data_IF_681165422220
#
_entry.id   IF_681165422220
#
_cell.length_a   1.000
_cell.length_b   1.000
_cell.length_c   1.000
_cell.angle_alpha   90.00
_cell.angle_beta   90.00
_cell.angle_gamma   90.00
#
_symmetry.space_group_name_H-M   'P 1'
#
loop_
_entity.id
_entity.type
_entity.pdbx_description
1 polymer ?
#
# COMPACT_ATOMS: atom_id res chain seq x y z
N UNK A 1 -31.39 -9.24 29.61
CA UNK A 1 -30.10 -9.40 28.73
C UNK A 1 -30.84 -11.26 28.19
N UNK A 2 -30.66 -11.57 26.38
CA UNK A 2 -31.02 -12.95 25.90
C UNK A 2 -29.70 -13.55 25.61
N UNK A 3 -28.92 -14.51 26.26
CA UNK A 3 -27.97 -15.08 26.33
C UNK A 3 -28.13 -16.19 25.52
N UNK A 4 -27.41 -16.31 24.29
CA UNK A 4 -27.59 -16.93 23.17
C UNK A 4 -26.53 -18.32 23.73
N UNK A 5 -26.70 -19.22 23.45
CA UNK A 5 -25.22 -20.39 23.75
C UNK A 5 -25.27 -21.38 23.22
N UNK A 6 -24.15 -21.53 22.29
CA UNK A 6 -23.29 -22.35 21.45
C UNK A 6 -22.68 -22.96 21.76
N UNK A 7 -22.76 -24.45 21.27
CA UNK A 7 -21.87 -25.58 21.37
C UNK A 7 -21.51 -25.45 20.16
N UNK A 8 -19.58 -25.24 20.43
CA UNK A 8 -18.77 -25.62 19.26
C UNK A 8 -18.25 -27.35 19.29
N UNK A 9 -18.51 -28.34 18.15
CA UNK A 9 -17.55 -29.40 18.55
C UNK A 9 -16.80 -29.21 17.01
N UNK A 10 -15.34 -29.13 17.35
CA UNK A 10 -14.11 -29.74 16.47
C UNK A 10 -13.52 -30.75 16.40
N UNK A 11 -14.13 -31.03 14.97
CA UNK A 11 -13.18 -32.39 14.83
C UNK A 11 -12.02 -32.61 13.83
N UNK A 12 -10.90 -33.14 14.56
CA UNK A 12 -9.88 -33.03 13.61
C UNK A 12 -9.45 -34.49 13.64
N UNK A 13 -10.59 -35.71 13.35
CA UNK A 13 -9.93 -37.08 13.27
C UNK A 13 -10.14 -37.41 11.79
N UNK A 14 -9.39 -38.66 11.42
CA UNK A 14 -9.19 -39.21 9.92
C UNK A 14 -10.14 -39.84 9.42
N UNK A 15 -11.60 -40.25 10.47
CA UNK A 15 -12.35 -40.89 9.71
C UNK A 15 -13.62 -39.39 9.94
N UNK A 16 -14.93 -39.42 8.96
CA UNK A 16 -15.81 -38.98 8.42
C UNK A 16 -17.03 -38.87 9.94
N UNK A 17 -17.35 -38.28 10.23
CA UNK A 17 -18.10 -38.13 11.52
C UNK A 17 -19.54 -38.68 11.46
N UNK A 18 -19.33 -39.92 12.12
CA UNK A 18 -20.51 -40.99 12.32
C UNK A 18 -22.02 -40.13 12.71
N UNK A 19 -22.98 -41.45 12.53
CA UNK A 19 -24.20 -40.50 12.71
C UNK A 19 -24.76 -40.54 14.32
N UNK A 20 -24.04 -41.57 15.16
CA UNK A 20 -24.31 -42.28 16.52
C UNK A 20 -23.39 -40.80 17.27
N UNK A 21 -22.22 -40.56 16.98
CA UNK A 21 -21.60 -39.21 17.54
C UNK A 21 -22.26 -38.12 17.61
N UNK A 22 -22.58 -37.69 16.70
CA UNK A 22 -23.76 -36.22 15.95
C UNK A 22 -24.89 -36.16 16.67
N UNK A 23 -25.33 -37.49 16.94
CA UNK A 23 -26.95 -37.79 17.78
C UNK A 23 -26.24 -37.15 18.83
N UNK A 24 -25.32 -37.81 19.62
CA UNK A 24 -24.65 -37.09 21.16
C UNK A 24 -24.33 -35.73 21.39
N UNK A 25 -24.01 -35.09 20.17
CA UNK A 25 -23.47 -33.87 20.08
C UNK A 25 -25.35 -33.58 20.19
N UNK A 26 -26.09 -33.80 19.83
CA UNK A 26 -27.38 -32.88 19.65
C UNK A 26 -28.76 -33.50 21.19
N UNK A 27 -27.61 -34.23 21.64
CA UNK A 27 -28.55 -34.91 22.84
C UNK A 27 -27.99 -33.69 24.29
N UNK A 28 -26.71 -33.23 23.99
CA UNK A 28 -26.25 -32.46 24.90
C UNK A 28 -26.17 -31.08 24.48
N UNK A 29 -26.63 -30.62 23.64
CA UNK A 29 -27.72 -29.21 23.38
C UNK A 29 -28.39 -28.86 23.81
N UNK A 30 -29.42 -30.35 23.62
CA UNK A 30 -30.86 -29.94 24.31
C UNK A 30 -30.20 -29.83 26.25
N UNK A 31 -29.36 -31.02 26.72
CA UNK A 31 -28.77 -31.34 27.85
C UNK A 31 -28.56 -29.73 28.71
N UNK A 32 -27.67 -28.85 28.10
CA UNK A 32 -27.36 -27.71 28.75
C UNK A 32 -28.37 -26.40 28.14
N UNK A 33 -29.43 -26.72 27.55
CA UNK A 33 -30.08 -25.68 26.96
C UNK A 33 -29.78 -24.83 25.96
N UNK A 34 -28.47 -25.23 25.40
CA UNK A 34 -28.05 -24.40 24.03
C UNK A 34 -28.77 -24.08 23.00
N UNK A 35 -28.70 -23.10 22.13
CA UNK A 35 -29.61 -23.03 21.05
C UNK A 35 -29.30 -23.59 19.91
N UNK A 36 -27.76 -23.54 19.61
CA UNK A 36 -26.87 -23.58 18.68
C UNK A 36 -25.87 -24.90 18.91
N UNK A 37 -25.61 -26.02 17.74
CA UNK A 37 -24.52 -26.73 17.67
C UNK A 37 -23.91 -26.14 16.21
N UNK A 38 -22.36 -25.66 16.36
CA UNK A 38 -21.68 -25.66 15.02
C UNK A 38 -20.60 -27.03 15.22
N UNK A 39 -20.83 -27.70 14.04
CA UNK A 39 -19.86 -28.70 13.90
C UNK A 39 -18.62 -28.60 12.98
N UNK A 40 -17.25 -28.74 13.16
CA UNK A 40 -16.42 -28.13 12.45
C UNK A 40 -15.91 -29.69 11.63
N UNK A 41 -15.92 -30.00 10.89
CA UNK A 41 -14.37 -31.22 10.74
C UNK A 41 -13.82 -31.08 8.87
N UNK A 42 -13.01 -31.65 8.82
CA UNK A 42 -11.74 -31.86 7.78
C UNK A 42 -12.15 -32.39 6.72
N UNK A 43 -13.24 -33.42 6.70
CA UNK A 43 -13.55 -34.96 6.39
C UNK A 43 -14.83 -33.99 5.87
N UNK A 44 -15.63 -34.65 4.79
CA UNK A 44 -17.09 -34.99 4.60
C UNK A 44 -17.97 -34.94 5.57
N UNK A 45 -19.29 -34.27 6.07
CA UNK A 45 -20.39 -35.26 6.41
C UNK A 45 -21.15 -36.20 6.03
N UNK A 46 -21.01 -37.27 6.16
CA UNK A 46 -21.68 -38.12 5.69
C UNK A 46 -23.44 -37.54 5.36
N UNK A 47 -23.88 -38.91 4.53
CA UNK A 47 -25.59 -37.57 3.92
C UNK A 47 -26.49 -38.22 5.25
N UNK A 48 -26.42 -39.30 6.13
CA UNK A 48 -27.03 -39.45 7.26
C UNK A 48 -26.82 -38.47 8.55
N UNK A 49 -25.36 -37.61 8.02
CA UNK A 49 -25.48 -36.54 9.42
C UNK A 49 -25.94 -35.30 8.63
N UNK A 50 -26.12 -35.24 7.42
CA UNK A 50 -26.06 -33.89 6.61
C UNK A 50 -28.13 -33.79 6.90
N UNK A 51 -28.90 -34.83 6.40
CA UNK A 51 -29.98 -35.02 6.39
C UNK A 51 -30.53 -34.88 8.52
N UNK A 52 -29.62 -35.31 9.19
CA UNK A 52 -30.02 -35.41 10.63
C UNK A 52 -30.00 -33.95 11.02
N UNK A 53 -29.02 -32.82 10.48
CA UNK A 53 -28.69 -31.75 10.41
C UNK A 53 -29.92 -30.50 9.72
N UNK A 54 -30.37 -31.16 8.81
CA UNK A 54 -31.39 -30.24 8.12
C UNK A 54 -33.01 -30.50 9.10
N UNK A 55 -32.89 -32.07 9.47
CA UNK A 55 -34.55 -32.45 10.70
C UNK A 55 -34.19 -31.23 11.58
N UNK A 56 -33.20 -30.69 12.18
CA UNK A 56 -32.84 -30.34 13.41
C UNK A 56 -32.91 -28.66 13.05
N UNK A 57 -32.79 -28.50 11.86
CA UNK A 57 -33.17 -27.01 11.38
C UNK A 57 -32.65 -26.09 11.29
N UNK A 58 -32.49 -24.89 11.65
CA UNK A 58 -31.71 -23.34 12.05
C UNK A 58 -30.52 -24.00 13.35
N UNK A 59 -30.84 -25.09 14.31
CA UNK A 59 -30.61 -25.16 15.56
C UNK A 59 -28.70 -26.11 15.21
N UNK A 60 -28.56 -26.40 13.86
CA UNK A 60 -27.10 -27.04 13.38
C UNK A 60 -26.40 -26.28 12.56
N UNK A 61 -25.24 -26.17 12.65
CA UNK A 61 -24.54 -25.72 11.28
C UNK A 61 -23.17 -26.66 11.31
N UNK A 62 -23.17 -27.33 9.91
CA UNK A 62 -22.36 -28.16 9.57
C UNK A 62 -21.40 -27.72 8.69
N UNK A 63 -19.71 -27.25 9.31
CA UNK A 63 -18.66 -26.53 8.90
C UNK A 63 -17.70 -27.43 8.28
N UNK A 64 -17.55 -27.30 7.16
CA UNK A 64 -16.43 -28.26 6.15
C UNK A 64 -14.86 -27.60 6.26
N UNK A 65 -13.33 -27.84 6.92
CA UNK A 65 -12.83 -27.23 6.62
C UNK A 65 -11.67 -27.96 5.58
N UNK A 66 -11.80 -27.24 4.48
CA UNK A 66 -11.27 -27.42 3.32
C UNK A 66 -9.71 -26.95 3.51
N UNK A 67 -9.24 -27.95 4.08
CA UNK A 67 -7.34 -27.77 3.83
C UNK A 67 -6.72 -27.65 2.07
N UNK A 68 -7.31 -26.69 1.33
CA UNK A 68 -7.07 -25.79 0.28
C UNK A 68 -5.50 -25.76 0.54
N UNK A 69 -4.24 -26.47 0.54
CA UNK A 69 -3.02 -26.04 0.43
C UNK A 69 -3.15 -26.28 -1.17
N UNK A 70 -3.40 -25.12 -1.50
CA UNK A 70 -2.62 -24.75 -3.08
C UNK A 70 -1.55 -25.66 -3.29
N UNK A 71 -1.98 -26.37 -4.33
CA UNK A 71 -1.03 -27.31 -4.84
C UNK A 71 0.18 -26.32 -5.30
N UNK A 72 -0.06 -25.09 -6.02
CA UNK A 72 0.86 -23.94 -6.92
C UNK A 72 0.85 -22.78 -6.06
N UNK A 73 1.95 -21.88 -5.19
CA UNK A 73 2.11 -20.85 -4.25
C UNK A 73 2.11 -19.93 -5.97
N UNK A 74 1.75 -18.38 -6.17
CA UNK A 74 1.68 -17.32 -6.61
C UNK A 74 3.08 -17.09 -7.16
N UNK A 75 4.14 -17.37 -7.22
CA UNK A 75 5.71 -17.28 -7.58
C UNK A 75 5.65 -15.80 -8.30
N UNK A 76 5.02 -15.67 -9.21
CA UNK A 76 4.83 -14.63 -9.90
C UNK A 76 4.51 -13.23 -9.50
N UNK A 77 3.89 -13.20 -7.98
CA UNK A 77 3.81 -12.48 -6.89
C UNK A 77 5.12 -12.55 -5.88
N UNK A 78 5.80 -13.64 -5.66
CA UNK A 78 6.98 -13.49 -4.99
C UNK A 78 7.76 -12.69 -5.18
N UNK A 79 7.52 -11.42 -5.90
CA UNK A 79 8.46 -10.52 -6.51
C UNK A 79 7.78 -9.45 -6.41
N UNK A 80 6.86 -8.65 -4.97
CA UNK A 80 6.59 -7.68 -4.73
C UNK A 80 7.34 -7.28 -3.69
N UNK A 81 7.65 -5.46 -4.04
CA UNK A 81 8.34 -5.37 -2.80
C UNK A 81 7.22 -4.39 -2.33
N UNK A 82 7.31 -3.53 -1.37
CA UNK A 82 6.66 -2.73 -0.59
C UNK A 82 8.05 -1.37 -0.86
N UNK A 83 7.53 -0.14 -0.90
CA UNK A 83 8.52 0.92 -1.71
C UNK A 83 7.68 1.87 -0.66
N UNK A 84 8.29 2.62 0.52
CA UNK A 84 8.47 3.71 0.90
C UNK A 84 9.59 4.80 0.40
N UNK A 85 8.95 5.59 0.68
CA UNK A 85 9.79 7.01 0.38
C UNK A 85 8.91 8.60 1.12
N UNK A 86 9.74 9.02 1.83
CA UNK A 86 10.00 10.08 2.72
C UNK A 86 10.99 11.25 2.39
N UNK A 87 10.25 12.37 2.13
CA UNK A 87 10.93 13.18 2.10
C UNK A 87 10.03 14.74 2.89
N UNK A 88 11.45 15.78 3.18
CA UNK A 88 10.45 17.04 3.38
C UNK A 88 12.05 17.78 3.61
N UNK A 89 11.79 18.80 3.49
CA UNK A 89 13.03 19.96 3.68
C UNK A 89 12.42 20.24 5.71
N UNK A 90 14.09 20.05 5.96
CA UNK A 90 14.18 20.08 7.60
C UNK A 90 13.86 22.03 8.06
N UNK A 91 14.02 23.05 6.43
CA UNK A 91 14.45 24.54 7.24
C UNK A 91 14.24 24.94 5.69
N UNK A 92 14.49 26.37 6.39
CA UNK A 92 13.62 26.94 4.41
C UNK A 92 14.93 26.60 3.48
N UNK A 93 14.50 25.97 2.30
CA UNK A 93 15.79 26.41 1.53
C UNK A 93 15.59 27.37 0.72
N UNK A 94 16.93 27.53 0.15
CA UNK A 94 17.94 29.05 -0.50
C UNK A 94 17.28 28.47 -1.87
N UNK A 95 16.11 29.90 -2.47
CA UNK A 95 16.32 29.30 -3.83
C UNK A 95 16.43 30.52 -4.45
N UNK A 96 16.61 30.56 -6.20
CA UNK A 96 17.23 31.11 -6.90
C UNK A 96 15.95 30.79 -8.11
N UNK A 97 15.45 32.02 -8.43
CA UNK A 97 14.59 32.00 -9.50
C UNK A 97 15.50 32.37 -10.76
N UNK A 98 15.21 31.67 -12.02
CA UNK A 98 16.09 31.96 -13.30
C UNK A 98 14.76 32.27 -14.62
N UNK A 99 15.03 33.33 -14.76
CA UNK A 99 13.91 33.17 -15.95
C UNK A 99 14.28 34.14 -17.38
N UNK A 100 14.15 33.63 -18.53
CA UNK A 100 14.73 33.99 -19.57
C UNK A 100 14.82 35.38 -19.73
N UNK A 101 15.69 35.84 -20.63
CA UNK A 101 16.60 38.00 -20.75
C UNK A 101 15.17 38.15 -21.43
N UNK A 102 14.48 39.37 -20.78
CA UNK A 102 13.84 39.99 -21.28
C UNK A 102 12.40 39.89 -20.59
N UNK A 103 12.03 38.85 -19.64
CA UNK A 103 11.35 38.40 -19.17
C UNK A 103 11.10 39.30 -17.79
N UNK A 104 11.81 39.86 -16.81
CA UNK A 104 12.10 40.16 -16.19
C UNK A 104 11.83 41.58 -15.94
N UNK A 105 12.10 42.54 -17.01
CA UNK A 105 11.91 43.57 -17.64
C UNK A 105 10.57 43.67 -18.13
N UNK A 106 10.05 42.39 -18.85
CA UNK A 106 8.39 42.63 -19.35
C UNK A 106 7.16 42.49 -18.81
N UNK A 107 7.98 41.77 -17.59
CA UNK A 107 6.91 41.41 -15.86
C UNK A 107 7.05 42.30 -14.97
N UNK A 108 7.91 43.03 -14.81
CA UNK A 108 8.88 43.82 -13.50
C UNK A 108 8.77 43.23 -12.64
N UNK A 109 9.70 41.91 -13.02
CA UNK A 109 9.75 40.86 -11.90
C UNK A 109 10.74 41.77 -10.78
N UNK A 110 10.10 41.95 -9.37
CA UNK A 110 11.54 42.38 -8.38
C UNK A 110 12.55 40.79 -8.22
N UNK A 111 13.67 41.23 -8.19
CA UNK A 111 14.73 40.11 -7.72
C UNK A 111 14.40 39.45 -6.51
N UNK A 112 13.86 40.08 -5.48
CA UNK A 112 13.34 39.31 -4.60
C UNK A 112 12.09 38.26 -4.06
N UNK A 113 11.43 37.79 -5.25
CA UNK A 113 10.32 37.06 -5.25
C UNK A 113 10.87 35.54 -4.86
N UNK A 114 10.61 35.56 -3.51
CA UNK A 114 10.09 33.88 -3.24
C UNK A 114 10.35 33.92 -1.68
N UNK A 115 9.00 33.36 -1.20
CA UNK A 115 9.10 32.39 0.61
C UNK A 115 8.53 31.35 -0.04
N UNK A 116 9.41 30.48 0.84
CA UNK A 116 9.09 29.35 0.57
C UNK A 116 7.76 28.74 0.17
N UNK A 117 7.00 29.24 1.28
CA UNK A 117 5.55 29.03 1.48
C UNK A 117 4.43 28.99 0.48
N UNK A 118 4.61 29.64 -0.77
CA UNK A 118 3.82 30.48 -1.92
C UNK A 118 3.65 29.13 -2.79
N UNK A 119 2.34 29.00 -2.97
CA UNK A 119 2.40 28.17 -4.26
C UNK A 119 2.05 28.95 -5.58
N UNK A 120 3.45 29.18 -6.01
CA UNK A 120 3.89 29.89 -7.18
C UNK A 120 4.56 29.24 -8.53
N UNK A 121 4.47 28.08 -8.32
CA UNK A 121 5.26 27.50 -9.44
C UNK A 121 4.45 26.34 -9.76
N UNK A 122 4.46 25.96 -10.99
CA UNK A 122 3.26 24.79 -12.19
C UNK A 122 4.55 24.02 -13.11
N UNK A 123 3.87 23.17 -13.04
CA UNK A 123 4.68 22.03 -14.34
C UNK A 123 3.70 21.57 -15.26
N UNK A 124 2.18 21.63 -14.97
CA UNK A 124 1.56 21.70 -16.36
C UNK A 124 0.57 22.64 -17.07
N UNK A 125 1.22 23.92 -16.26
CA UNK A 125 0.64 24.96 -17.04
C UNK A 125 -0.97 25.61 -16.12
N UNK A 126 -1.24 24.96 -15.76
CA UNK A 126 -2.59 25.17 -14.80
C UNK A 126 -2.59 24.63 -13.29
N UNK A 127 -2.22 24.38 -12.24
CA UNK A 127 -2.00 24.04 -11.20
C UNK A 127 -0.66 24.16 -10.47
N UNK A 128 -1.25 25.28 -9.15
CA UNK A 128 -0.30 25.69 -8.56
C UNK A 128 -0.03 24.75 -7.90
N UNK A 129 1.51 24.57 -7.19
CA UNK A 129 2.68 23.90 -6.53
C UNK A 129 3.20 25.03 -5.83
N UNK A 130 3.64 24.24 -4.29
CA UNK A 130 4.70 24.50 -3.56
C UNK A 130 6.02 24.34 -4.14
N UNK A 131 7.23 24.49 -3.47
CA UNK A 131 8.50 24.47 -3.38
C UNK A 131 8.50 22.66 -2.70
N UNK A 132 8.30 22.56 -1.75
CA UNK A 132 8.09 21.39 -1.17
C UNK A 132 7.30 20.33 -2.45
N UNK A 133 6.63 20.36 -3.02
CA UNK A 133 5.66 19.88 -3.73
C UNK A 133 6.59 19.16 -5.00
N UNK A 134 7.68 20.45 -5.75
CA UNK A 134 9.03 20.11 -6.49
C UNK A 134 9.60 19.23 -5.77
N UNK A 135 10.65 19.39 -4.91
CA UNK A 135 11.47 18.37 -3.83
C UNK A 135 10.61 16.97 -3.81
N UNK A 136 9.39 16.67 -3.53
CA UNK A 136 8.59 15.80 -4.20
C UNK A 136 8.99 14.94 -4.96
N UNK A 137 8.74 15.71 -6.14
CA UNK A 137 8.77 14.99 -7.07
C UNK A 137 10.33 14.66 -7.80
N UNK A 138 10.67 14.95 -7.07
CA UNK A 138 13.05 14.64 -7.48
C UNK A 138 13.06 13.29 -6.70
N UNK A 139 11.67 12.92 -5.94
CA UNK A 139 12.02 11.34 -5.45
C UNK A 139 11.91 10.83 -6.39
N UNK A 140 10.88 10.66 -7.59
CA UNK A 140 11.22 9.64 -8.51
C UNK A 140 12.21 9.66 -9.47
N UNK A 141 13.34 11.21 -9.37
CA UNK A 141 13.99 10.98 -10.39
C UNK A 141 15.46 9.96 -9.71
N UNK A 142 15.81 10.20 -8.39
CA UNK A 142 16.67 9.23 -7.04
C UNK A 142 16.26 7.85 -7.78
N UNK A 143 16.43 7.12 -8.10
CA UNK A 143 16.67 6.07 -8.57
C UNK A 143 18.25 5.83 -9.27
N UNK A 144 18.68 6.94 -9.75
CA UNK A 144 19.69 7.39 -10.75
C UNK A 144 21.27 8.23 -9.89
N UNK A 145 20.89 9.15 -8.71
CA UNK A 145 21.37 9.55 -7.84
C UNK A 145 21.49 9.61 -6.24
N UNK A 146 22.41 9.11 -5.67
CA UNK A 146 22.58 8.57 -4.41
C UNK A 146 21.95 10.11 -3.46
N UNK A 147 21.36 10.66 -3.22
CA UNK A 147 20.74 10.94 -1.91
C UNK A 147 20.91 10.71 -0.18
N UNK A 148 20.64 9.25 -0.44
CA UNK A 148 21.04 8.16 0.06
C UNK A 148 22.32 9.11 1.44
N UNK A 149 22.43 9.13 2.25
CA UNK A 149 23.46 9.75 3.62
C UNK A 149 23.43 11.19 3.36
N UNK A 150 22.81 11.46 2.45
CA UNK A 150 23.44 13.41 2.66
C UNK A 150 21.96 13.98 3.38
N UNK A 151 22.61 15.12 3.93
CA UNK A 151 21.74 16.19 5.02
C UNK A 151 21.09 17.23 4.18
N UNK A 152 22.02 17.60 3.21
CA UNK A 152 21.78 18.95 2.46
C UNK A 152 22.23 18.34 0.96
N UNK A 153 21.09 19.07 -0.28
CA UNK A 153 21.26 18.95 -1.82
C UNK A 153 20.84 20.00 -2.40
N UNK A 154 21.51 19.92 -3.48
CA UNK A 154 21.38 21.49 -4.25
C UNK A 154 20.25 20.93 -5.77
N UNK A 155 19.38 21.12 -6.16
CA UNK A 155 18.75 20.96 -7.01
C UNK A 155 18.40 21.85 -8.58
N UNK A 156 18.42 21.71 -9.42
CA UNK A 156 17.51 22.41 -10.39
C UNK A 156 16.56 21.98 -11.00
N UNK A 157 15.98 22.60 -10.47
CA UNK A 157 14.48 22.21 -11.79
C UNK A 157 14.33 23.06 -12.64
N UNK A 158 13.64 22.71 -14.10
CA UNK A 158 13.64 23.13 -15.28
C UNK A 158 14.41 22.31 -16.16
N UNK A 159 14.07 22.50 -17.67
CA UNK A 159 14.80 22.35 -18.83
C UNK A 159 15.62 23.51 -19.48
N UNK A 160 16.05 24.71 -18.85
CA UNK A 160 16.63 25.76 -19.14
C UNK A 160 18.29 25.89 -19.67
N UNK A 161 18.66 24.73 -19.39
CA UNK A 161 20.07 24.73 -18.79
C UNK A 161 20.77 23.17 -19.48
N UNK A 162 21.20 23.63 -20.46
CA UNK A 162 22.23 22.96 -20.72
C UNK A 162 23.71 24.21 -20.59
N UNK A 163 23.69 25.52 -20.56
CA UNK A 163 24.72 26.35 -20.36
C UNK A 163 24.45 27.20 -18.82
N UNK A 164 23.43 27.00 -18.20
CA UNK A 164 23.68 27.83 -17.15
C UNK A 164 23.43 26.92 -15.53
N UNK A 165 23.53 26.13 -15.50
CA UNK A 165 23.99 25.01 -14.04
C UNK A 165 25.90 25.65 -14.29
N UNK A 166 25.73 26.07 -12.95
CA UNK A 166 27.05 25.95 -12.24
C UNK A 166 27.69 25.22 -12.06
N UNK A 167 28.94 24.78 -12.36
CA UNK A 167 29.77 23.42 -12.30
C UNK A 167 29.22 22.68 -10.73
N UNK A 168 28.86 21.40 -11.24
CA UNK A 168 28.68 20.19 -10.18
C UNK A 168 28.55 20.12 -9.09
N UNK A 169 27.05 19.85 -8.57
CA UNK A 169 27.02 19.14 -6.93
C UNK A 169 25.03 19.48 -7.14
N UNK A 170 24.75 20.20 -8.73
CA UNK A 170 23.32 20.18 -8.72
C UNK A 170 22.45 18.68 -8.87
N UNK A 171 21.71 17.81 -8.61
CA UNK A 171 20.87 17.33 -8.89
C UNK A 171 19.67 17.85 -10.01
N UNK A 172 19.52 17.34 -11.29
CA UNK A 172 19.12 18.12 -12.68
C UNK A 172 17.91 17.63 -12.30
N UNK A 173 16.97 18.31 -12.71
CA UNK A 173 15.13 17.35 -12.82
C UNK A 173 14.88 18.07 -13.99
N UNK A 174 14.43 17.63 -14.98
CA UNK A 174 14.61 18.16 -15.81
C UNK A 174 12.65 18.46 -16.42
N UNK A 175 12.32 19.30 -16.11
CA UNK A 175 10.83 19.95 -16.26
C UNK A 175 10.48 21.01 -16.34
N UNK A 176 9.49 21.14 -17.35
CA UNK A 176 8.64 22.61 -17.71
C UNK A 176 8.35 23.07 -16.70
N UNK A 177 8.89 24.57 -16.12
CA UNK A 177 8.62 25.22 -14.83
C UNK A 177 7.93 26.26 -15.42
N UNK A 178 7.36 27.06 -14.69
CA UNK A 178 6.33 28.44 -14.57
C UNK A 178 6.56 28.65 -13.06
N UNK A 179 6.82 30.24 -13.08
CA UNK A 179 6.16 30.75 -11.88
C UNK A 179 5.06 31.90 -11.98
N UNK A 180 4.02 31.71 -11.25
CA UNK A 180 2.95 32.57 -11.46
C UNK A 180 3.48 33.92 -10.93
N UNK A 181 3.28 35.06 -11.58
CA UNK A 181 3.60 36.47 -11.13
C UNK A 181 2.11 37.08 -11.72
N UNK A 182 0.95 37.64 -10.81
CA UNK A 182 0.36 38.75 -10.87
C UNK A 182 -0.77 37.55 -11.94
N UNK A 183 -0.56 36.42 -11.95
CA UNK A 183 -1.56 35.20 -12.53
C UNK A 183 -1.17 35.26 -13.92
N UNK A 184 -0.49 35.61 -14.21
CA UNK A 184 0.76 35.08 -15.82
C UNK A 184 1.67 34.11 -15.20
N UNK A 185 1.77 32.83 -16.27
CA UNK A 185 3.00 31.79 -16.06
C UNK A 185 3.84 32.45 -17.00
N UNK A 186 5.11 32.17 -16.02
CA UNK A 186 6.04 32.76 -16.84
C UNK A 186 7.28 31.58 -17.10
N UNK A 187 7.90 31.13 -17.86
CA UNK A 187 8.47 29.82 -18.18
C UNK A 187 10.14 30.08 -17.02
N UNK A 188 10.38 29.67 -15.73
CA UNK A 188 10.93 29.76 -14.72
C UNK A 188 12.22 28.18 -15.04
N UNK A 189 13.55 28.56 -14.02
CA UNK A 189 14.25 27.61 -13.36
C UNK A 189 14.38 27.66 -12.41
N UNK A 190 14.38 26.47 -10.96
CA UNK A 190 14.84 27.23 -10.01
C UNK A 190 16.49 26.26 -9.73
N UNK A 191 16.99 27.06 -8.83
CA UNK A 191 18.39 26.68 -8.52
C UNK A 191 18.04 26.61 -6.77
N UNK A 192 17.27 25.35 -6.26
CA UNK A 192 17.27 25.55 -4.89
C UNK A 192 18.19 24.57 -4.01
N UNK A 193 18.87 25.24 -3.21
CA UNK A 193 19.63 24.08 -2.00
C UNK A 193 18.93 24.05 -0.50
N UNK A 194 18.94 23.16 0.54
CA UNK A 194 18.38 23.09 1.27
C UNK A 194 18.92 21.74 1.83
N UNK A 195 18.39 22.15 3.71
CA UNK A 195 18.33 20.57 4.29
C UNK A 195 17.32 19.73 4.10
N UNK A 196 17.42 18.62 4.17
CA UNK A 196 15.85 17.46 3.70
C UNK A 196 16.68 16.14 4.88
N UNK A 197 15.19 15.86 4.76
CA UNK A 197 15.33 14.16 5.45
C UNK A 197 14.74 13.77 4.09
N UNK A 198 15.44 12.63 3.65
CA UNK A 198 15.13 11.36 3.04
C UNK A 198 15.33 10.13 3.43
N UNK A 199 14.20 9.39 3.40
CA UNK A 199 14.01 7.86 3.72
C UNK A 199 13.53 6.65 2.74
N UNK A 200 14.36 6.16 2.33
CA UNK A 200 13.95 5.18 1.13
C UNK A 200 13.83 3.70 1.77
N UNK A 201 12.52 3.29 2.32
CA UNK A 201 13.34 1.76 2.59
C UNK A 201 12.13 0.76 1.67
N UNK A 202 12.57 -0.03 1.03
CA UNK A 202 12.43 -0.86 -0.08
C UNK A 202 12.11 -2.66 0.74
N UNK A 203 11.37 -3.18 0.71
CA UNK A 203 10.94 -3.98 1.27
C UNK A 203 10.72 -5.56 0.30
N UNK A 204 11.53 -6.93 0.81
CA UNK A 204 10.71 -7.55 -0.37
C UNK A 204 9.30 -8.38 0.58
N UNK A 205 8.29 -8.38 -0.42
CA UNK A 205 6.91 -8.97 0.16
C UNK A 205 7.07 -10.56 1.12
N UNK A 206 6.78 -10.80 2.08
CA UNK A 206 6.67 -12.03 1.74
C UNK A 206 5.28 -12.74 2.28
N UNK A 207 4.94 -14.08 1.22
CA UNK A 207 4.18 -15.13 1.62
C UNK A 207 3.95 -15.53 2.96
N UNK A 208 3.07 -14.90 3.85
CA UNK A 208 2.17 -15.54 4.94
C UNK A 208 1.69 -16.40 5.15
N UNK A 209 0.63 -16.58 4.10
CA UNK A 209 -0.42 -17.82 4.49
C UNK A 209 -1.44 -17.87 3.62
N UNK A 210 -2.42 -18.81 3.53
CA UNK A 210 -3.35 -18.97 2.43
C UNK A 210 -4.84 -18.95 3.40
N UNK A 211 -5.30 -17.51 3.63
CA UNK A 211 -6.98 -17.13 4.04
C UNK A 211 -8.10 -17.76 3.37
N UNK A 212 -8.86 -18.16 4.22
CA UNK A 212 -10.61 -18.66 3.32
C UNK A 212 -11.76 -17.65 4.37
N UNK A 213 -12.32 -17.29 3.62
CA UNK A 213 -13.85 -16.93 4.27
C UNK A 213 -14.55 -17.95 5.44
N UNK A 214 -15.51 -17.31 6.18
CA UNK A 214 -15.65 -18.13 7.04
C UNK A 214 -16.45 -19.51 6.44
N UNK A 215 -16.47 -19.07 5.44
CA UNK A 215 -17.59 -20.73 4.42
C UNK A 215 -16.75 -21.23 3.22
N UNK A 216 -15.52 -21.05 3.47
CA UNK A 216 -14.41 -21.74 2.59
C UNK A 216 -14.55 -21.34 1.16
N UNK A 217 -14.97 -20.44 0.60
CA UNK A 217 -15.43 -19.76 -0.31
C UNK A 217 -14.36 -18.82 -1.12
N UNK A 218 -13.40 -18.28 -0.40
CA UNK A 218 -13.09 -17.17 -0.96
C UNK A 218 -11.14 -17.05 -0.22
N UNK A 219 -10.71 -18.43 -1.03
CA UNK A 219 -9.29 -18.78 -0.28
C UNK A 219 -8.55 -17.46 -1.11
N UNK A 220 -7.65 -16.96 -0.12
CA UNK A 220 -6.78 -15.93 -0.69
C UNK A 220 -4.82 -16.22 -0.28
N UNK A 221 -4.25 -15.90 -1.28
CA UNK A 221 -2.59 -16.74 -0.50
C UNK A 221 -2.55 -14.81 -0.14
N UNK A 222 -1.60 -14.77 0.95
CA UNK A 222 -2.05 -13.30 1.67
C UNK A 222 -0.34 -13.08 1.41
N UNK A 223 0.35 -12.18 1.00
CA UNK A 223 1.50 -11.44 1.14
C UNK A 223 1.62 -10.05 1.99
N UNK A 224 2.30 -10.52 3.21
CA UNK A 224 2.38 -9.00 3.92
C UNK A 224 3.81 -8.80 4.11
N UNK A 225 4.03 -7.31 4.48
CA UNK A 225 5.36 -7.03 5.03
C UNK A 225 5.29 -5.69 5.89
N UNK A 226 6.16 -5.25 6.82
CA UNK A 226 5.82 -3.94 7.47
C UNK A 226 7.12 -3.45 7.07
N UNK A 227 6.94 -1.61 7.05
CA UNK A 227 8.02 -0.91 7.71
C UNK A 227 7.91 -0.45 8.44
N UNK A 228 8.81 -0.21 9.59
CA UNK A 228 8.64 0.60 11.01
C UNK A 228 9.44 1.84 10.84
N UNK A 229 9.27 3.46 10.66
CA UNK A 229 9.93 4.32 10.54
C UNK A 229 9.50 5.22 12.07
N UNK A 230 10.49 6.36 11.82
CA UNK A 230 9.94 7.22 13.35
C UNK A 230 8.61 7.86 13.28
N UNK A 231 8.17 7.48 12.33
CA UNK A 231 6.38 8.09 12.28
C UNK A 231 5.37 7.28 12.65
N UNK A 232 5.55 5.84 12.13
CA UNK A 232 5.09 4.80 12.83
C UNK A 232 5.30 3.05 11.88
N UNK A 233 4.50 2.43 12.11
CA UNK A 233 4.88 0.89 11.43
C UNK A 233 3.73 1.24 10.40
N UNK A 234 3.86 0.93 8.99
CA UNK A 234 3.20 0.29 7.92
C UNK A 234 3.31 -0.98 7.85
N UNK A 235 2.29 -1.38 7.58
CA UNK A 235 1.62 -2.84 7.13
C UNK A 235 0.81 -2.53 5.72
N UNK A 236 1.30 -3.95 4.91
CA UNK A 236 0.55 -3.78 3.64
C UNK A 236 0.17 -5.28 3.81
N UNK A 237 -0.87 -5.55 3.24
CA UNK A 237 -1.44 -6.62 3.08
C UNK A 237 -1.95 -6.93 1.46
N UNK A 238 -1.57 -7.75 0.87
CA UNK A 238 -1.67 -8.05 -0.43
C UNK A 238 -2.77 -9.26 -0.47
N UNK A 239 -3.83 -9.24 -1.01
CA UNK A 239 -4.02 -11.04 -1.62
C UNK A 239 -4.14 -11.36 -2.74
N UNK A 240 -3.83 -12.08 -3.05
CA UNK A 240 -3.92 -13.06 -4.36
C UNK A 240 -4.60 -13.91 -4.77
N UNK A 241 -5.37 -13.58 -5.63
CA UNK A 241 -6.51 -15.31 -5.93
C UNK A 241 -5.76 -16.05 -7.33
N UNK A 242 -6.51 -17.21 -7.36
CA UNK A 242 -6.46 -18.20 -8.29
C UNK A 242 -7.62 -17.90 -9.63
N UNK A 243 -7.98 -17.60 -10.40
CA UNK A 243 -9.06 -17.49 -11.33
C UNK A 243 -9.13 -19.08 -12.00
N UNK A 244 -10.39 -19.50 -12.69
CA UNK A 244 -10.80 -21.04 -12.94
C UNK A 244 -9.98 -21.69 -13.80
N UNK A 245 -9.34 -20.27 -14.74
CA UNK A 245 -8.11 -20.80 -15.77
C UNK A 245 -6.86 -21.41 -15.51
N UNK A 246 -6.69 -21.19 -14.16
CA UNK A 246 -5.35 -20.89 -13.11
C UNK A 246 -4.27 -19.41 -12.86
N UNK A 247 -4.86 -18.62 -13.56
CA UNK A 247 -4.46 -17.72 -13.76
C UNK A 247 -5.01 -16.86 -12.27
N UNK A 248 -3.31 -16.02 -11.46
CA UNK A 248 -3.64 -15.60 -10.40
C UNK A 248 -3.70 -13.82 -10.54
N UNK A 249 -4.77 -13.30 -9.75
CA UNK A 249 -4.20 -12.13 -10.08
C UNK A 249 -4.76 -11.34 -8.62
N UNK A 250 -4.66 -9.98 -8.40
CA UNK A 250 -4.66 -8.83 -7.25
C UNK A 250 -5.96 -9.14 -6.95
N UNK A 251 -5.95 -9.00 -5.71
CA UNK A 251 -7.79 -8.29 -5.22
C UNK A 251 -7.53 -7.02 -4.77
N UNK A 252 -6.53 -6.79 -4.64
CA UNK A 252 -6.39 -5.30 -4.41
C UNK A 252 -4.94 -5.14 -3.02
N UNK A 253 -4.39 -4.06 -2.64
CA UNK A 253 -3.64 -3.59 -2.40
C UNK A 253 -4.26 -2.34 -1.02
N UNK A 254 -4.10 -3.29 0.73
CA UNK A 254 -4.18 -2.73 1.77
C UNK A 254 -3.20 -2.35 2.42
N UNK A 255 -2.97 -0.95 3.12
CA UNK A 255 -1.74 -0.44 3.42
C UNK A 255 -2.66 0.24 4.39
N UNK A 256 -2.22 -0.09 5.87
CA UNK A 256 -2.36 0.28 7.14
C UNK A 256 -1.37 1.19 7.56
N UNK A 257 -1.36 2.80 7.82
CA UNK A 257 -0.35 3.31 8.50
C UNK A 257 -0.97 5.06 8.84
N UNK A 258 0.28 5.61 9.47
CA UNK A 258 -0.25 7.52 9.21
C UNK A 258 -0.80 7.71 7.42
N UNK A 259 -1.29 8.90 7.61
CA UNK A 259 -1.72 9.43 5.75
C UNK A 259 -0.48 10.00 5.03
N UNK A 260 0.60 10.28 6.30
CA UNK A 260 1.67 11.48 5.53
C UNK A 260 2.58 10.52 5.07
N UNK A 261 2.67 9.70 4.71
CA UNK A 261 3.67 9.16 3.83
C UNK A 261 2.89 7.79 2.74
N UNK A 262 3.89 7.83 2.42
CA UNK A 262 3.23 6.77 0.86
C UNK A 262 3.73 5.33 0.87
N UNK A 263 3.41 4.08 0.43
CA UNK A 263 4.23 2.99 0.01
C UNK A 263 3.33 3.14 -1.23
N UNK A 264 4.29 2.40 -1.67
CA UNK A 264 4.30 1.67 -3.03
C UNK A 264 4.05 0.17 -3.44
N UNK A 265 3.51 -0.63 -4.39
CA UNK A 265 3.98 -1.73 -4.76
C UNK A 265 4.77 -1.94 -5.70
N UNK A 266 6.35 -1.64 -5.98
CA UNK A 266 6.67 -2.31 -7.46
C UNK A 266 6.59 -3.47 -7.85
N UNK A 267 6.71 -4.02 -9.11
CA UNK A 267 6.74 -5.23 -9.57
C UNK A 267 8.06 -5.71 -9.57
N UNK A 268 8.45 -6.80 -9.53
CA UNK A 268 10.37 -7.13 -10.22
C UNK A 268 10.14 -6.47 -11.86
N UNK A 269 9.38 -6.93 -12.57
CA UNK A 269 9.63 -6.30 -13.91
C UNK A 269 9.47 -4.78 -14.48
N UNK A 270 8.74 -3.95 -13.21
CA UNK A 270 8.90 -2.64 -13.15
C UNK A 270 10.06 -1.94 -12.58
N UNK A 271 11.25 -2.43 -11.79
CA UNK A 271 13.12 -2.42 -11.41
C UNK A 271 13.60 -2.94 -12.12
#
# INVERSE_FOLDING_TARGET
>A
MRITLTIVEVQDRSSAVDINTFGGWLNKVDEVGAQHLMVVSRKPFPLSVIEKAEQAGNKVFLMHIREVIPDEIPTDFVRFFIDYYEFYLKDRALLKVKVKKGMIEKHSLKSELLSNSDRKFSIDGANLIDIDALFRMSLGYEEKLSLKGKTTASFYFGNMAEQDVPNEDFVIVPVELFISVSGQLIPCAILAQGSFHYEHISKKMKLLSYEQNEHGNLGAWIFEEKITTDKGEYKCRIPVKRDENGLFYLLGTFIDGPTTCKANIVSAADR
#
